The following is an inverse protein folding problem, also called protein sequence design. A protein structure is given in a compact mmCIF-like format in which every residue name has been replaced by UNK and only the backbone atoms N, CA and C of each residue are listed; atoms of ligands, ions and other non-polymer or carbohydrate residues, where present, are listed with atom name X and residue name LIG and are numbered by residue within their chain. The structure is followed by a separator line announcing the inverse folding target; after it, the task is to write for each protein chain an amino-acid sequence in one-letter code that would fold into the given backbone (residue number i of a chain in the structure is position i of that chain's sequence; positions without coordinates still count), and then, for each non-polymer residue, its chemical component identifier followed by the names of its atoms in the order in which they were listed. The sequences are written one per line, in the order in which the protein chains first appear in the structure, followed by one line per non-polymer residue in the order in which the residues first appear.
data_IF_554269867891
#
_entry.id   IF_554269867891
#
_cell.length_a   1.000
_cell.length_b   1.000
_cell.length_c   1.000
_cell.angle_alpha   90.00
_cell.angle_beta   90.00
_cell.angle_gamma   90.00
#
_symmetry.space_group_name_H-M   'P 1'
#
loop_
_entity.id
_entity.type
_entity.pdbx_description
1 polymer ?
#
# COMPACT_ATOMS: atom_id res chain seq x y z
N UNK A 1 17.31 10.47 -3.04
CA UNK A 1 15.99 9.57 -2.85
C UNK A 1 15.30 9.46 -3.37
N UNK A 2 14.45 8.04 -3.91
CA UNK A 2 13.53 7.88 -4.40
C UNK A 2 12.07 8.60 -3.84
N UNK A 3 10.95 8.98 -4.94
CA UNK A 3 10.03 9.38 -4.36
C UNK A 3 9.55 8.38 -3.51
N UNK A 4 8.47 8.51 -2.47
CA UNK A 4 8.18 7.90 -1.23
C UNK A 4 6.47 8.50 -1.46
N UNK A 5 5.79 7.06 -1.45
CA UNK A 5 4.25 7.37 -1.32
C UNK A 5 3.95 6.63 0.25
N UNK A 6 3.38 7.69 1.13
CA UNK A 6 2.59 6.73 2.15
C UNK A 6 1.23 6.65 1.97
N UNK A 7 0.66 5.62 2.17
CA UNK A 7 -0.54 4.90 1.70
C UNK A 7 -1.51 5.03 3.55
N UNK A 8 -0.74 4.18 4.08
CA UNK A 8 -1.27 4.33 5.55
C UNK A 8 -0.05 4.68 6.52
N UNK A 9 0.10 5.06 8.08
CA UNK A 9 0.47 5.31 8.70
C UNK A 9 -0.32 5.23 10.26
N UNK A 10 -0.25 4.06 11.22
CA UNK A 10 -0.75 4.12 12.50
C UNK A 10 0.17 4.56 13.17
N UNK A 11 1.52 3.69 13.54
CA UNK A 11 2.24 3.72 14.21
C UNK A 11 3.53 3.53 13.47
N UNK A 12 4.68 3.39 13.86
CA UNK A 12 5.70 3.00 13.26
C UNK A 12 6.90 1.45 13.10
N UNK A 13 5.37 0.04 13.72
CA UNK A 13 5.06 -0.89 13.10
C UNK A 13 3.59 -1.09 12.47
N UNK A 14 3.17 -0.40 12.22
CA UNK A 14 2.12 -0.46 11.33
C UNK A 14 1.96 0.89 10.18
N UNK A 15 2.75 0.11 9.19
CA UNK A 15 2.36 1.32 7.74
C UNK A 15 2.93 0.26 6.65
N UNK A 16 2.09 1.14 5.68
CA UNK A 16 2.46 0.96 4.36
C UNK A 16 3.20 2.14 3.40
N UNK A 17 3.62 2.16 2.36
CA UNK A 17 4.18 3.16 1.73
C UNK A 17 5.06 2.25 0.23
N UNK A 18 4.63 2.83 -0.68
CA UNK A 18 5.30 3.14 -1.64
C UNK A 18 6.43 3.34 -2.65
N UNK A 19 7.22 3.40 -2.99
CA UNK A 19 8.71 3.81 -3.28
C UNK A 19 8.79 3.42 -4.97
N UNK A 20 9.08 4.96 -5.65
CA UNK A 20 8.93 4.37 -6.68
C UNK A 20 10.72 4.72 -7.50
N UNK A 21 10.78 3.15 -8.17
CA UNK A 21 12.50 3.31 -8.15
C UNK A 21 12.67 3.43 -9.60
N UNK A 22 12.68 4.06 -9.93
CA UNK A 22 12.66 4.54 -11.89
C UNK A 22 11.69 3.66 -12.39
N UNK A 23 12.07 2.48 -12.80
CA UNK A 23 10.59 1.69 -13.55
C UNK A 23 9.82 0.82 -12.78
N UNK A 24 10.29 0.79 -11.29
CA UNK A 24 10.12 -0.38 -10.54
C UNK A 24 9.07 0.37 -9.61
N UNK A 25 7.93 -0.09 -9.10
CA UNK A 25 7.34 0.33 -7.35
C UNK A 25 7.49 -0.90 -6.61
N UNK A 26 8.68 -0.30 -5.07
CA UNK A 26 8.17 -1.12 -4.52
C UNK A 26 7.58 -0.85 -2.95
N UNK A 27 6.48 -1.60 -2.47
CA UNK A 27 5.73 -1.41 -2.02
C UNK A 27 6.23 -2.17 -0.42
N UNK A 28 6.77 -1.93 0.46
CA UNK A 28 6.73 -1.93 1.50
C UNK A 28 5.60 -1.84 3.04
N UNK A 29 5.61 -2.68 3.32
CA UNK A 29 4.55 -3.19 4.47
C UNK A 29 4.85 -3.59 5.64
N UNK A 30 4.60 -2.87 7.11
CA UNK A 30 5.75 -3.71 8.22
C UNK A 30 3.96 -2.97 9.12
N UNK A 31 3.99 -4.65 9.37
CA UNK A 31 2.79 -4.89 10.40
C UNK A 31 3.63 -5.73 12.20
N UNK A 32 2.76 -5.27 13.39
CA UNK A 32 3.40 -5.85 14.40
C UNK A 32 3.27 -7.49 14.37
N UNK A 33 2.33 -7.98 13.49
CA UNK A 33 2.09 -9.60 13.35
C UNK A 33 2.98 -10.56 12.71
N UNK A 34 3.68 -9.34 11.80
CA UNK A 34 4.09 -10.22 10.47
C UNK A 34 5.40 -9.52 9.99
N UNK A 35 6.01 -8.53 10.99
CA UNK A 35 7.17 -8.22 10.27
C UNK A 35 7.05 -7.05 9.03
N UNK A 36 8.33 -6.88 8.40
CA UNK A 36 8.25 -6.23 7.15
C UNK A 36 8.17 -7.34 5.88
N UNK A 37 7.28 -6.57 5.07
CA UNK A 37 6.72 -7.37 3.42
C UNK A 37 7.51 -6.42 2.51
N UNK A 38 7.97 -7.05 1.76
CA UNK A 38 8.39 -5.93 0.08
C UNK A 38 7.74 -6.71 -0.92
N UNK A 39 6.93 -5.92 -1.76
CA UNK A 39 6.53 -6.26 -2.97
C UNK A 39 7.30 -5.51 -4.46
N UNK A 40 7.92 -5.70 -5.79
CA UNK A 40 7.81 -4.90 -6.39
C UNK A 40 7.06 -5.25 -7.31
N UNK A 41 6.72 -4.52 -8.12
CA UNK A 41 6.14 -4.03 -9.66
C UNK A 41 6.85 -3.42 -10.04
N UNK A 42 6.36 -3.54 -11.65
CA UNK A 42 7.25 -2.97 -12.89
C UNK A 42 6.40 -2.25 -13.32
N UNK A 43 5.01 -2.17 -13.08
CA UNK A 43 4.32 -1.15 -13.36
C UNK A 43 2.47 -0.86 -12.26
N UNK A 44 2.11 0.15 -12.61
CA UNK A 44 1.05 0.65 -11.65
C UNK A 44 0.00 -0.19 -11.85
N UNK A 45 -0.47 -0.65 -13.25
CA UNK A 45 -1.33 -1.48 -13.25
C UNK A 45 -1.11 -2.72 -12.24
N UNK A 46 -0.03 -3.41 -11.84
CA UNK A 46 0.00 -4.08 -11.27
C UNK A 46 0.28 -4.07 -9.76
N UNK A 47 0.17 -3.09 -9.47
CA UNK A 47 0.54 -2.41 -8.10
C UNK A 47 -0.99 -2.59 -7.86
N UNK A 48 -1.72 -1.51 -8.67
CA UNK A 48 -3.14 -2.01 -8.23
C UNK A 48 -3.97 -2.88 -8.24
N UNK A 49 -3.58 -3.73 -9.37
CA UNK A 49 -4.20 -5.76 -8.75
C UNK A 49 -4.39 -5.98 -7.49
N UNK A 50 -2.80 -5.62 -7.22
CA UNK A 50 -2.14 -5.86 -5.69
C UNK A 50 -3.00 -5.56 -4.99
N UNK A 51 -3.34 -4.33 -4.65
CA UNK A 51 -3.72 -3.63 -3.77
C UNK A 51 -5.55 -3.35 -3.54
N UNK A 52 -6.21 -4.28 -4.91
CA UNK A 52 -7.16 -4.50 -4.61
C UNK A 52 -7.41 -5.95 -4.12
N UNK A 53 -6.49 -6.89 -4.02
CA UNK A 53 -6.72 -8.23 -3.78
C UNK A 53 -6.72 -8.06 -2.20
N UNK A 54 -5.46 -7.39 -1.82
CA UNK A 54 -5.02 -7.12 -0.52
C UNK A 54 -5.78 -6.62 -0.03
N UNK A 55 -6.96 -5.17 0.10
CA UNK A 55 -7.63 -4.59 0.64
C UNK A 55 -8.93 -4.61 -0.08
N UNK A 56 -9.71 -5.97 0.63
CA UNK A 56 -11.07 -6.40 0.03
C UNK A 56 -12.09 -5.90 0.89
N UNK A 57 -13.31 -5.28 0.71
CA UNK A 57 -14.32 -4.52 1.19
C UNK A 57 -14.78 -5.16 2.34
N UNK A 58 -14.87 -6.88 2.47
CA UNK A 58 -15.04 -7.31 3.30
C UNK A 58 -14.42 -7.30 4.68
N UNK A 59 -13.10 -6.89 4.39
CA UNK A 59 -12.11 -6.71 5.66
C UNK A 59 -12.64 -5.21 6.83
N UNK A 60 -13.03 -4.37 5.72
CA UNK A 60 -13.30 -2.70 6.33
C UNK A 60 -14.78 -2.71 6.38
N UNK A 61 -15.66 -3.59 6.95
CA UNK A 61 -16.83 -3.34 7.11
C UNK A 61 -17.01 -2.40 8.31
N UNK A 62 -17.36 -1.47 8.14
CA UNK A 62 -17.74 -0.31 9.27
C UNK A 62 -16.83 0.57 9.42
N UNK A 63 -15.68 0.40 8.25
CA UNK A 63 -14.87 1.29 7.99
C UNK A 63 -14.30 1.60 6.70
N UNK A 64 -15.36 1.30 5.92
CA UNK A 64 -15.69 1.98 4.56
C UNK A 64 -14.95 2.71 3.72
N UNK A 65 -15.01 4.12 4.59
CA UNK A 65 -13.84 5.49 4.05
C UNK A 65 -12.81 5.40 4.22
N UNK A 66 -12.22 4.35 5.15
CA UNK A 66 -10.53 4.11 5.27
C UNK A 66 -9.77 2.77 3.80
N UNK A 67 -11.13 2.44 3.57
CA UNK A 67 -10.69 1.70 2.26
C UNK A 67 -10.59 2.47 0.97
N UNK A 68 -11.84 3.60 1.25
CA UNK A 68 -11.69 5.03 0.04
C UNK A 68 -10.47 5.15 -0.03
N UNK A 69 -10.07 5.72 1.07
CA UNK A 69 -8.38 6.78 1.12
C UNK A 69 -7.60 5.60 0.79
N UNK A 70 -7.43 4.47 1.48
CA UNK A 70 -6.15 3.68 0.92
C UNK A 70 -5.97 3.90 -0.68
N UNK A 71 -7.40 3.43 -1.25
CA UNK A 71 -7.07 3.20 -2.74
C UNK A 71 -6.59 4.30 -3.32
N UNK A 72 -7.50 5.58 -2.65
CA UNK A 72 -6.85 6.93 -3.45
C UNK A 72 -5.84 7.31 -3.08
N UNK A 73 -4.59 6.88 -2.30
CA UNK A 73 -3.16 6.84 -2.47
C UNK A 73 -2.65 6.39 -2.80
N UNK A 74 -3.22 4.72 -3.37
CA UNK A 74 -2.76 3.95 -4.44
C UNK A 74 -2.57 4.59 -5.98
N UNK A 75 -3.93 5.45 -6.39
CA UNK A 75 -4.05 5.67 -7.23
C UNK A 75 -2.98 6.92 -7.52
N UNK A 76 -2.64 7.85 -6.87
CA UNK A 76 -1.85 8.99 -6.56
C UNK A 76 -0.30 8.30 -7.19
N UNK A 77 0.22 7.14 -6.43
CA UNK A 77 1.24 6.64 -6.42
C UNK A 77 1.74 7.18 -8.17
#
# INVERSE_FOLDING_TARGET
MFKKHQIYKTDNYNMLSVEVQGKTLVVREISDQWGEECHTFVSRPQLMHWAENRFRAEDFAGREDELVEIMARFREV
#
